data_IF_883807059304
#
_entry.id   IF_883807059304
#
_cell.length_a   1.000
_cell.length_b   1.000
_cell.length_c   1.000
_cell.angle_alpha   90.00
_cell.angle_beta   90.00
_cell.angle_gamma   90.00
#
_symmetry.space_group_name_H-M   'P 1'
#
loop_
_entity.id
_entity.type
_entity.pdbx_description
1 polymer ?
#
# COMPACT_ATOMS: atom_id res chain seq x y z
N UNK A 1 10.96 -8.00 -1.26
CA UNK A 1 10.37 -9.76 -1.10
C UNK A 1 9.17 -10.06 -2.66
N UNK A 2 9.04 -10.90 -2.92
CA UNK A 2 8.34 -11.05 -4.11
C UNK A 2 6.72 -11.37 -3.69
N UNK A 3 5.65 -11.03 -3.81
CA UNK A 3 4.36 -11.33 -3.61
C UNK A 3 3.92 -12.41 -4.51
N UNK A 4 3.35 -13.17 -4.05
CA UNK A 4 2.92 -14.43 -5.01
C UNK A 4 1.37 -13.69 -5.60
N UNK A 5 1.44 -13.94 -7.12
CA UNK A 5 0.43 -13.95 -8.24
C UNK A 5 -0.79 -14.86 -7.86
N UNK A 6 -1.82 -14.24 -7.86
CA UNK A 6 -3.50 -14.91 -7.28
C UNK A 6 -4.64 -13.81 -8.84
N UNK A 7 -5.14 -15.56 -9.66
CA UNK A 7 -6.06 -15.64 -10.35
C UNK A 7 -6.93 -14.52 -9.90
N UNK A 8 -7.65 -13.29 -10.96
CA UNK A 8 -9.09 -12.52 -10.80
C UNK A 8 -9.29 -12.71 -12.34
N UNK A 9 -10.34 -11.94 -12.15
CA UNK A 9 -10.60 -11.95 -13.03
C UNK A 9 -10.50 -10.58 -14.39
N UNK A 10 -10.00 -10.39 -15.38
CA UNK A 10 -9.51 -9.06 -15.80
C UNK A 10 -10.40 -8.10 -15.83
N UNK A 11 -10.20 -6.82 -15.84
CA UNK A 11 -10.64 -5.60 -16.03
C UNK A 11 -11.32 -5.50 -14.44
N UNK A 12 -11.32 -6.27 -13.22
CA UNK A 12 -11.58 -5.99 -11.89
C UNK A 12 -10.78 -5.01 -10.94
N UNK A 13 -11.61 -3.90 -10.76
CA UNK A 13 -11.15 -2.88 -9.49
C UNK A 13 -10.24 -3.71 -8.51
N UNK A 14 -9.34 -3.27 -7.86
CA UNK A 14 -8.73 -3.82 -7.02
C UNK A 14 -8.78 -2.93 -5.85
N UNK A 15 -9.12 -3.09 -4.72
CA UNK A 15 -8.98 -1.86 -3.92
C UNK A 15 -8.35 -2.68 -2.29
N UNK A 16 -7.62 -1.72 -1.73
CA UNK A 16 -6.50 -2.70 -0.33
C UNK A 16 -6.94 -1.74 0.06
N UNK A 17 -6.73 -1.68 1.69
CA UNK A 17 -6.76 -0.75 2.73
C UNK A 17 -6.11 -1.01 4.21
N UNK A 18 -5.06 -0.71 4.81
CA UNK A 18 -4.55 -1.81 5.76
C UNK A 18 -4.01 -0.46 6.29
N UNK A 19 -4.29 -0.56 7.99
CA UNK A 19 -3.52 0.26 9.11
C UNK A 19 -2.14 -0.09 9.76
N UNK A 20 -1.82 -1.08 8.93
CA UNK A 20 -0.98 -2.40 9.54
C UNK A 20 0.29 -1.63 9.40
N UNK A 21 0.75 -0.42 8.47
CA UNK A 21 2.10 0.18 8.15
C UNK A 21 2.71 0.75 9.24
N UNK A 22 4.27 0.06 9.06
CA UNK A 22 5.08 1.08 10.42
C UNK A 22 6.49 0.04 9.41
N UNK A 23 7.60 1.57 9.76
CA UNK A 23 8.85 1.47 9.29
C UNK A 23 9.43 2.52 10.36
N UNK A 24 10.41 2.58 10.17
CA UNK A 24 11.82 3.62 10.70
C UNK A 24 12.19 4.70 10.47
N UNK A 25 12.14 5.78 10.44
CA UNK A 25 12.56 7.08 10.43
C UNK A 25 14.46 6.78 10.62
N UNK A 26 15.53 7.33 9.92
CA UNK A 26 16.61 7.51 10.26
C UNK A 26 17.50 7.39 10.97
N UNK A 27 16.40 8.21 11.94
CA UNK A 27 16.69 8.45 13.23
C UNK A 27 16.58 7.20 14.37
N UNK A 28 15.63 6.03 13.58
CA UNK A 28 14.79 5.19 14.32
C UNK A 28 13.41 4.79 14.98
N UNK A 29 13.62 6.26 14.85
CA UNK A 29 12.10 6.39 15.46
C UNK A 29 10.67 6.23 14.53
N UNK A 30 9.81 4.91 15.18
CA UNK A 30 8.83 4.54 14.03
C UNK A 30 7.83 5.40 13.37
N UNK A 31 7.59 5.27 11.83
CA UNK A 31 6.68 5.83 11.30
C UNK A 31 5.59 4.82 11.56
N UNK A 32 4.07 5.52 11.49
CA UNK A 32 2.71 4.50 11.38
C UNK A 32 2.20 5.41 10.17
N UNK A 33 1.04 4.16 9.85
CA UNK A 33 0.46 5.22 8.67
C UNK A 33 -0.55 4.06 7.99
N UNK A 34 -1.66 4.64 7.74
CA UNK A 34 -2.70 3.70 6.51
C UNK A 34 -2.14 3.56 5.01
N UNK A 35 -1.82 2.90 4.76
CA UNK A 35 -2.00 2.18 3.12
C UNK A 35 -3.34 2.14 2.64
N UNK A 36 -3.32 2.46 1.45
CA UNK A 36 -4.20 2.23 0.45
C UNK A 36 -3.79 2.26 -1.21
N UNK A 37 -4.64 1.04 -1.73
CA UNK A 37 -3.72 0.41 -3.07
C UNK A 37 -5.17 0.75 -4.22
N UNK A 38 -4.62 1.14 -5.09
CA UNK A 38 -6.02 0.94 -5.89
C UNK A 38 -5.27 0.39 -7.46
N UNK A 39 -5.82 -0.62 -8.33
CA UNK A 39 -6.15 -1.30 -9.52
C UNK A 39 -6.44 -1.40 -10.52
N UNK A 40 -6.48 -1.56 -11.69
CA UNK A 40 -7.67 -2.52 -12.44
C UNK A 40 -6.53 -3.63 -12.83
N UNK A 41 -6.79 -4.79 -12.87
CA UNK A 41 -6.12 -6.09 -12.48
C UNK A 41 -6.42 -6.38 -14.33
N UNK A 42 -5.47 -7.34 -14.78
CA UNK A 42 -4.84 -8.18 -16.28
C UNK A 42 -5.15 -9.07 -16.16
N UNK A 43 -5.70 -9.99 -15.15
CA UNK A 43 -5.90 -11.37 -14.61
C UNK A 43 -5.41 -11.47 -13.50
N UNK A 44 -4.08 -10.66 -12.72
CA UNK A 44 -4.19 -11.16 -11.57
C UNK A 44 -4.09 -10.37 -10.08
N UNK A 45 -4.13 -10.67 -9.25
CA UNK A 45 -3.93 -9.89 -7.97
C UNK A 45 -2.86 -10.75 -7.12
N UNK A 46 -2.53 -10.46 -5.79
CA UNK A 46 -1.50 -10.58 -4.76
C UNK A 46 -2.31 -11.49 -3.91
N UNK A 47 -1.47 -12.48 -3.25
CA UNK A 47 -2.39 -12.82 -2.34
C UNK A 47 -1.84 -12.10 -1.03
N UNK A 48 -3.09 -12.03 -0.29
CA UNK A 48 -3.16 -11.18 0.95
C UNK A 48 -2.40 -11.24 2.60
N UNK A 49 -1.72 -12.18 2.10
CA UNK A 49 -1.35 -13.50 3.25
C UNK A 49 0.34 -12.58 3.31
N UNK A 50 1.16 -12.79 1.70
CA UNK A 50 2.69 -12.29 1.41
C UNK A 50 1.95 -10.52 1.82
N UNK A 51 1.75 -10.05 1.27
CA UNK A 51 0.66 -8.71 1.07
C UNK A 51 1.75 -8.13 3.04
N UNK A 52 0.73 -8.73 3.90
CA UNK A 52 0.76 -8.07 5.08
C UNK A 52 2.03 -9.20 5.65
N UNK A 53 2.84 -9.93 5.06
CA UNK A 53 4.06 -10.55 5.89
C UNK A 53 5.11 -9.15 5.15
N UNK A 54 5.15 -8.88 3.82
CA UNK A 54 5.91 -7.57 3.27
C UNK A 54 5.27 -6.59 4.20
N UNK A 55 4.20 -6.07 4.92
CA UNK A 55 4.16 -4.77 5.32
C UNK A 55 4.90 -5.42 6.65
N UNK A 56 4.77 -6.45 7.81
CA UNK A 56 5.40 -6.66 8.41
C UNK A 56 6.82 -6.68 8.13
N UNK A 57 7.63 -6.76 7.32
CA UNK A 57 9.29 -6.84 7.37
C UNK A 57 9.72 -5.58 6.83
N UNK A 58 8.68 -4.35 6.63
CA UNK A 58 9.27 -3.07 7.19
C UNK A 58 9.30 -2.09 8.20
N UNK A 59 9.37 -3.26 9.19
CA UNK A 59 9.14 -3.30 10.31
C UNK A 59 10.52 -2.08 10.96
N UNK A 60 11.51 -2.79 10.54
CA UNK A 60 12.96 -2.99 10.87
C UNK A 60 13.58 -2.08 9.76
N UNK A 61 12.62 -1.85 8.59
CA UNK A 61 13.35 -1.13 7.55
C UNK A 61 13.39 0.16 7.55
N UNK A 62 14.47 1.25 7.15
CA UNK A 62 14.84 2.49 7.64
C UNK A 62 14.62 3.05 5.55
N UNK A 63 13.42 3.83 5.83
CA UNK A 63 12.87 5.04 4.77
C UNK A 63 12.61 6.46 5.16
N UNK A 64 13.08 7.38 4.19
CA UNK A 64 12.38 8.64 4.96
C UNK A 64 10.70 8.60 4.21
N UNK A 65 10.16 9.61 4.23
CA UNK A 65 8.65 9.16 4.49
C UNK A 65 8.19 9.51 3.08
N UNK A 66 9.16 10.25 1.84
CA UNK A 66 8.60 10.21 0.67
C UNK A 66 9.10 9.00 0.41
N UNK A 67 10.16 8.05 0.59
CA UNK A 67 10.45 6.59 -0.12
C UNK A 67 9.69 6.06 0.05
N UNK A 68 8.45 5.73 0.89
CA UNK A 68 7.93 4.32 1.24
C UNK A 68 6.76 4.10 0.34
N UNK A 69 6.40 5.16 0.24
CA UNK A 69 4.83 5.05 -1.18
C UNK A 69 5.94 4.55 -2.42
N UNK A 70 6.84 4.71 -2.87
CA UNK A 70 7.68 4.01 -3.84
C UNK A 70 7.66 2.86 -4.08
N UNK A 71 8.74 2.58 -2.66
CA UNK A 71 8.61 1.34 -2.41
C UNK A 71 7.96 0.16 -2.27
N UNK A 72 6.67 0.37 -2.09
CA UNK A 72 5.36 -0.48 -2.10
C UNK A 72 4.99 -0.72 -3.40
N UNK A 73 4.87 0.66 -4.15
CA UNK A 73 4.74 0.55 -5.73
C UNK A 73 5.39 0.20 -6.15
N UNK A 74 7.06 -0.15 -6.37
CA UNK A 74 7.74 -0.95 -6.68
C UNK A 74 7.55 -2.51 -6.46
N UNK A 75 7.33 -2.66 -5.44
CA UNK A 75 6.97 -4.23 -4.94
C UNK A 75 5.89 -4.65 -5.35
N UNK A 76 4.92 -4.07 -5.54
CA UNK A 76 3.70 -4.42 -6.58
C UNK A 76 4.03 -4.86 -7.81
N UNK A 77 4.33 -3.74 -8.56
CA UNK A 77 4.97 -3.96 -9.56
C UNK A 77 5.80 -4.99 -10.29
N UNK A 78 6.82 -4.96 -9.25
CA UNK A 78 7.96 -6.00 -9.81
C UNK A 78 7.05 -7.82 -9.71
N UNK A 79 5.73 -7.80 -9.00
CA UNK A 79 5.54 -8.91 -8.17
C UNK A 79 4.23 -9.21 -9.10
N UNK A 80 3.47 -8.17 -9.48
CA UNK A 80 2.15 -8.87 -10.47
C UNK A 80 2.18 -7.43 -11.21
N UNK A 81 1.29 -8.00 -12.37
CA UNK A 81 1.03 -7.24 -13.89
C UNK A 81 -0.38 -6.09 -13.29
N UNK A 82 -0.71 -5.21 -13.97
CA UNK A 82 -1.46 -4.01 -13.11
C UNK A 82 -1.54 -2.94 -14.17
N UNK A 83 -2.88 -2.49 -14.26
CA UNK A 83 -3.50 -1.18 -14.51
C UNK A 83 -3.53 -0.42 -13.58
N UNK A 84 -3.02 1.47 -14.02
CA UNK A 84 -3.83 2.21 -13.08
C UNK A 84 -3.33 1.74 -11.92
N UNK A 85 -2.11 1.55 -11.81
CA UNK A 85 -1.76 1.19 -10.24
C UNK A 85 -1.27 2.31 -9.38
N UNK A 86 -2.23 2.81 -8.37
CA UNK A 86 -2.00 4.16 -7.64
C UNK A 86 -1.87 3.15 -6.07
N UNK A 87 -0.70 4.10 -5.44
CA UNK A 87 -0.61 3.68 -3.89
C UNK A 87 -0.06 5.22 -2.90
N UNK A 88 -1.58 5.07 -2.73
CA UNK A 88 -1.45 6.33 -1.10
C UNK A 88 -0.79 5.95 0.08
N UNK A 89 -0.31 7.07 0.76
CA UNK A 89 0.38 6.82 2.24
C UNK A 89 -0.10 7.60 3.33
N UNK A 90 -1.07 7.54 4.16
CA UNK A 90 -1.59 8.60 5.13
C UNK A 90 -0.34 8.32 6.59
N UNK A 91 0.41 8.96 6.60
CA UNK A 91 1.30 8.89 7.69
C UNK A 91 0.82 9.89 8.79
N UNK A 92 1.00 9.03 10.17
CA UNK A 92 -0.32 9.71 11.11
C UNK A 92 1.15 10.59 11.91
N UNK A 93 0.45 12.06 12.49
CA UNK A 93 1.09 13.23 12.47
C UNK A 93 2.86 12.79 13.51
N UNK A 94 3.88 13.51 12.98
CA UNK A 94 4.80 13.95 13.92
C UNK A 94 5.04 15.73 13.97
N UNK A 95 5.30 15.85 15.23
CA UNK A 95 5.42 17.42 15.78
C UNK A 95 3.94 18.07 15.35
N UNK A 96 3.08 17.56 14.89
CA UNK A 96 1.78 18.13 14.69
C UNK A 96 1.69 18.31 12.67
N UNK A 97 2.35 17.61 12.03
CA UNK A 97 2.05 17.73 10.59
C UNK A 97 1.75 16.29 10.12
N UNK A 98 0.92 16.04 9.64
CA UNK A 98 0.45 15.11 9.05
C UNK A 98 0.73 14.83 7.46
N UNK A 99 1.52 13.54 6.75
CA UNK A 99 2.34 13.48 5.53
C UNK A 99 1.16 12.78 4.76
N UNK A 100 0.21 13.08 3.91
CA UNK A 100 -0.39 12.22 2.72
C UNK A 100 1.11 12.34 1.45
N UNK A 101 1.06 10.71 1.11
CA UNK A 101 1.74 10.41 -0.06
C UNK A 101 1.20 9.65 -1.01
N UNK A 102 1.74 9.96 -2.23
CA UNK A 102 0.87 9.19 -3.19
C UNK A 102 2.04 8.97 -4.50
N UNK A 103 1.60 7.65 -5.15
CA UNK A 103 2.66 7.49 -6.31
C UNK A 103 1.45 6.55 -7.38
N UNK A 104 1.79 6.86 -8.34
CA UNK A 104 1.09 5.80 -9.66
C UNK A 104 0.42 6.90 -10.16
N UNK A 105 -1.25 6.05 -10.29
CA UNK A 105 -2.58 6.35 -10.39
C UNK A 105 -3.27 7.18 -9.70
N UNK A 106 -3.96 8.28 -9.90
CA UNK A 106 -4.83 8.86 -9.29
C UNK A 106 -6.06 8.76 -8.24
N UNK A 107 -6.54 8.04 -7.06
CA UNK A 107 -7.73 7.34 -7.17
C UNK A 107 -7.78 8.24 -5.62
N UNK A 108 -9.18 8.50 -5.29
CA UNK A 108 -9.84 8.93 -4.02
C UNK A 108 -9.53 7.55 -3.17
N UNK A 109 -8.92 7.98 -2.30
CA UNK A 109 -8.89 6.83 -0.90
C UNK A 109 -10.12 6.65 0.19
N UNK A 110 -10.80 5.47 0.18
CA UNK A 110 -11.62 5.11 0.40
C UNK A 110 -11.69 5.10 1.76
N UNK A 111 -12.26 5.77 2.96
CA UNK A 111 -11.83 5.38 4.34
C UNK A 111 -12.98 4.39 4.35
N UNK A 112 -12.64 2.49 4.58
CA UNK A 112 -14.20 2.00 4.43
C UNK A 112 -14.11 2.07 5.95
N UNK A 113 -14.75 2.47 6.59
CA UNK A 113 -15.42 2.71 8.09
C UNK A 113 -15.95 1.41 8.75
N UNK A 114 -16.43 0.62 7.73
CA UNK A 114 -16.99 -1.16 7.35
C UNK A 114 -16.53 -1.51 6.63
N UNK A 115 -16.56 -2.82 6.75
CA UNK A 115 -15.77 -3.87 6.12
C UNK A 115 -17.12 -4.06 4.96
N UNK A 116 -17.87 -4.16 5.00
CA UNK A 116 -18.65 -4.42 3.89
C UNK A 116 -19.92 -2.49 3.97
N UNK A 117 -19.59 -2.37 2.42
CA UNK A 117 -20.24 -0.95 1.94
C UNK A 117 -20.76 -1.63 0.15
N UNK A 118 -21.95 -2.06 0.42
CA UNK A 118 -22.68 -2.31 -0.68
C UNK A 118 -23.10 -0.38 -1.11
N UNK A 119 -22.88 -0.31 -2.23
CA UNK A 119 -23.45 1.00 -2.88
C UNK A 119 -24.41 0.25 -3.76
#
# INVERSE_FOLDING_TARGET
>A
MKLTPLHVKENTTIQYMSHELLFLAQSGQPYRGTIYINFTSTGETFDLRDFKKYLTSLRDKKYNAEDIVYEIYETITKSIQTENLGVIVDLTARGGIQQRLCYGAEFDALQKENIFQVR
#
